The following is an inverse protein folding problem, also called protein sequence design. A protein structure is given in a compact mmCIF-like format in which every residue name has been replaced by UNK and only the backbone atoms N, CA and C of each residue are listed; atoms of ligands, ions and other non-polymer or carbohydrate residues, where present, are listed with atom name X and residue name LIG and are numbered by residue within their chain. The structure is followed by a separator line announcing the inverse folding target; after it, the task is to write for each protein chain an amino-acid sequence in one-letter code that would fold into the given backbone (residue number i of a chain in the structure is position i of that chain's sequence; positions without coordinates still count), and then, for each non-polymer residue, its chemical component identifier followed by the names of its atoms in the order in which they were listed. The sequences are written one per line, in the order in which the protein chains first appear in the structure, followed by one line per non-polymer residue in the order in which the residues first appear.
data_IF_281811956114
#
_entry.id   IF_281811956114
#
_cell.length_a   1.000
_cell.length_b   1.000
_cell.length_c   1.000
_cell.angle_alpha   90.00
_cell.angle_beta   90.00
_cell.angle_gamma   90.00
#
_symmetry.space_group_name_H-M   'P 1'
#
loop_
_entity.id
_entity.type
_entity.pdbx_description
1 polymer ?
#
# COMPACT_ATOMS: atom_id res chain seq x y z
N UNK A 1 15.01 3.22 -14.48
CA UNK A 1 15.35 2.07 -13.85
C UNK A 1 14.48 2.08 -12.59
N UNK A 2 13.83 1.31 -12.34
CA UNK A 2 12.73 0.58 -10.80
C UNK A 2 13.69 0.88 -9.95
N UNK A 3 13.68 1.28 -8.68
CA UNK A 3 14.45 1.19 -7.26
C UNK A 3 14.80 -0.54 -7.19
N UNK A 4 15.71 -1.03 -6.99
CA UNK A 4 15.75 -2.61 -6.70
C UNK A 4 15.07 -2.81 -5.77
N UNK A 5 14.88 -2.46 -4.42
CA UNK A 5 13.73 -2.76 -3.30
C UNK A 5 12.88 -2.47 -3.63
N UNK A 6 11.73 -2.14 -4.80
CA UNK A 6 10.44 -2.08 -5.53
C UNK A 6 10.57 -3.40 -6.25
N UNK A 7 11.67 -4.17 -7.17
CA UNK A 7 11.85 -4.72 -7.93
C UNK A 7 11.70 -6.52 -6.29
N UNK A 8 12.56 -6.48 -5.79
CA UNK A 8 12.50 -7.35 -4.75
C UNK A 8 11.13 -6.99 -3.73
N UNK A 9 10.50 -6.25 -3.64
CA UNK A 9 9.06 -6.49 -2.88
C UNK A 9 8.09 -6.84 -4.20
N UNK A 10 7.94 -6.51 -5.08
CA UNK A 10 7.49 -7.07 -6.47
C UNK A 10 7.42 -8.84 -6.32
N UNK A 11 8.72 -9.62 -6.19
CA UNK A 11 8.80 -10.92 -6.67
C UNK A 11 8.90 -11.66 -4.85
N UNK A 12 8.96 -10.60 -3.51
CA UNK A 12 8.59 -11.28 -2.67
C UNK A 12 7.10 -10.85 -2.39
N UNK A 13 6.54 -10.29 -2.67
CA UNK A 13 5.07 -10.39 -2.96
C UNK A 13 4.03 -11.34 -3.69
N UNK A 14 4.79 -11.94 -4.76
CA UNK A 14 4.13 -13.21 -5.70
C UNK A 14 4.77 -14.11 -4.95
N UNK A 15 5.98 -14.38 -4.96
CA UNK A 15 6.63 -15.90 -4.95
C UNK A 15 6.10 -16.72 -3.53
N UNK A 16 5.69 -17.85 -4.10
CA UNK A 16 5.45 -19.36 -3.13
C UNK A 16 6.46 -18.92 -1.41
N UNK A 17 5.49 -18.85 -0.74
CA UNK A 17 6.34 -18.39 0.40
C UNK A 17 6.87 -16.97 1.25
N UNK A 18 7.18 -16.41 -0.05
CA UNK A 18 7.74 -15.31 0.44
C UNK A 18 9.24 -15.15 0.01
N UNK A 19 9.40 -15.81 -0.79
CA UNK A 19 11.26 -15.70 -1.03
C UNK A 19 11.47 -14.85 -2.43
N UNK A 20 12.30 -14.09 -2.26
CA UNK A 20 13.85 -14.18 -1.47
C UNK A 20 12.94 -13.24 -0.12
N UNK A 21 13.19 -13.86 1.15
CA UNK A 21 13.19 -13.01 1.80
C UNK A 21 13.30 -11.54 2.37
N UNK A 22 12.78 -10.63 2.30
CA UNK A 22 12.80 -8.82 2.47
C UNK A 22 14.28 -8.34 3.36
N UNK A 23 14.66 -7.78 2.90
CA UNK A 23 15.72 -7.60 3.68
C UNK A 23 15.23 -7.15 5.16
N UNK A 24 15.62 -6.96 6.44
CA UNK A 24 15.22 -6.50 7.39
C UNK A 24 15.08 -5.17 7.71
N UNK A 25 15.60 -4.02 7.12
CA UNK A 25 15.77 -3.12 6.90
C UNK A 25 14.01 -2.19 6.17
N UNK A 26 13.53 -3.28 5.25
CA UNK A 26 12.22 -2.71 4.77
C UNK A 26 11.44 -3.99 4.84
N UNK A 27 11.05 -5.28 5.94
CA UNK A 27 10.36 -5.65 6.54
C UNK A 27 10.21 -5.48 7.48
N UNK A 28 8.91 -5.04 7.90
CA UNK A 28 7.91 -4.80 9.39
C UNK A 28 6.98 -6.09 9.81
N UNK A 29 7.66 -7.02 10.81
CA UNK A 29 7.20 -7.98 11.18
C UNK A 29 6.05 -7.85 11.72
N UNK A 30 6.46 -6.41 12.38
CA UNK A 30 5.24 -6.04 13.89
C UNK A 30 4.53 -4.55 13.39
N UNK A 31 3.79 -4.15 13.95
CA UNK A 31 2.89 -2.91 13.56
C UNK A 31 4.29 -1.59 14.61
N UNK A 32 4.55 -2.15 15.37
CA UNK A 32 5.73 -0.82 16.13
C UNK A 32 6.80 -0.69 15.18
N UNK A 33 7.37 -1.98 14.87
CA UNK A 33 8.46 -1.94 13.73
C UNK A 33 8.08 -1.24 12.30
N UNK A 34 6.91 -1.16 11.85
CA UNK A 34 6.16 0.02 11.48
C UNK A 34 5.79 1.16 11.32
N UNK A 35 5.50 1.61 12.74
CA UNK A 35 5.30 2.89 13.24
C UNK A 35 6.55 3.60 13.15
N UNK A 36 7.58 2.66 13.93
CA UNK A 36 9.09 3.34 13.90
C UNK A 36 10.06 3.87 12.41
N UNK A 37 9.31 3.28 11.07
CA UNK A 37 9.46 3.46 9.61
C UNK A 37 8.74 4.84 9.25
N UNK A 38 7.62 4.75 9.53
CA UNK A 38 7.00 5.64 9.44
C UNK A 38 7.39 7.27 9.71
N UNK A 39 8.01 7.32 10.78
CA UNK A 39 9.20 8.44 11.44
C UNK A 39 10.15 8.57 10.70
N UNK A 40 10.80 7.50 9.82
CA UNK A 40 12.18 7.66 9.19
C UNK A 40 11.55 7.97 7.71
N UNK A 41 10.07 7.69 7.03
CA UNK A 41 9.79 7.97 6.06
C UNK A 41 9.64 9.72 6.40
N UNK A 42 8.86 9.91 7.13
CA UNK A 42 8.81 11.77 7.18
C UNK A 42 10.25 12.47 7.44
N UNK A 43 11.14 11.87 7.93
CA UNK A 43 12.34 12.39 8.10
C UNK A 43 13.08 12.53 6.34
N UNK A 44 13.28 11.60 6.00
CA UNK A 44 13.60 11.50 4.82
C UNK A 44 12.60 12.27 3.56
N UNK A 45 11.52 12.30 3.86
CA UNK A 45 10.78 12.87 2.87
C UNK A 45 11.40 14.46 2.97
N UNK A 46 11.77 15.20 4.18
CA UNK A 46 11.85 16.69 4.84
C UNK A 46 13.59 17.06 4.05
N UNK A 47 14.21 15.66 4.44
CA UNK A 47 15.37 16.11 3.91
C UNK A 47 15.78 15.96 2.43
N UNK A 48 14.38 15.35 2.07
CA UNK A 48 14.64 14.97 -0.20
C UNK A 48 14.01 16.93 -0.08
N UNK A 49 13.37 17.43 0.49
CA UNK A 49 12.78 18.83 -0.02
C UNK A 49 11.25 18.68 0.34
N UNK A 50 10.51 17.73 0.25
CA UNK A 50 9.39 17.76 0.69
C UNK A 50 9.24 19.32 1.62
N UNK A 51 8.10 19.98 0.99
CA UNK A 51 7.13 20.67 2.29
C UNK A 51 6.79 19.88 3.80
N UNK A 52 6.84 20.61 4.34
CA UNK A 52 6.74 20.23 5.84
C UNK A 52 5.14 19.15 5.73
N UNK A 53 3.94 19.99 5.02
CA UNK A 53 2.80 19.75 5.11
C UNK A 53 2.59 18.38 4.39
N UNK A 54 3.81 18.35 2.68
CA UNK A 54 3.60 17.79 2.01
C UNK A 54 3.95 16.03 2.74
N UNK A 55 5.37 15.89 3.09
CA UNK A 55 6.29 15.18 3.55
C UNK A 55 5.12 14.44 4.74
N UNK A 56 4.15 15.52 6.13
CA UNK A 56 3.46 14.93 7.24
C UNK A 56 2.20 13.98 6.13
N UNK A 57 1.27 14.42 5.10
CA UNK A 57 0.50 14.16 4.02
C UNK A 57 0.53 12.28 3.66
N UNK A 58 2.31 12.58 3.18
CA UNK A 58 2.78 11.30 2.62
C UNK A 58 3.23 10.19 3.51
N UNK A 59 3.60 10.50 4.76
CA UNK A 59 3.40 10.01 5.95
C UNK A 59 1.71 9.40 6.54
N UNK A 60 1.24 10.32 6.23
CA UNK A 60 0.26 9.67 6.92
C UNK A 60 -0.83 8.81 6.13
N UNK A 61 -0.84 9.01 4.74
CA UNK A 61 -1.50 7.93 3.63
C UNK A 61 -0.36 6.88 3.52
N UNK A 62 0.80 6.74 4.02
CA UNK A 62 1.94 4.79 4.11
C UNK A 62 1.03 4.71 5.47
N UNK A 63 1.01 5.22 6.33
CA UNK A 63 0.66 5.02 7.86
C UNK A 63 -0.99 4.28 7.71
N UNK A 64 -1.89 5.05 6.65
CA UNK A 64 -3.46 4.07 6.55
C UNK A 64 -3.15 3.05 5.78
N UNK A 65 -2.65 3.46 4.54
CA UNK A 65 -2.30 2.00 4.25
C UNK A 65 -1.38 0.59 4.52
N UNK A 66 -0.24 0.69 5.82
CA UNK A 66 0.59 -0.17 5.99
C UNK A 66 -0.56 -0.06 7.28
N UNK A 67 -1.11 0.47 8.52
CA UNK A 67 -1.82 0.11 8.97
C UNK A 67 -3.01 -0.94 8.73
N UNK A 68 -3.69 -0.97 7.58
CA UNK A 68 -4.64 -1.92 6.83
C UNK A 68 -4.00 -3.56 7.23
N UNK A 69 -2.80 -3.61 6.31
CA UNK A 69 -1.97 -4.63 6.75
C UNK A 69 -2.32 -5.70 7.76
N UNK A 70 -2.06 -4.49 9.57
CA UNK A 70 -1.82 -5.83 10.48
C UNK A 70 -3.66 -5.86 10.90
N UNK A 71 -4.27 -4.49 11.10
CA UNK A 71 -5.66 -4.31 11.05
C UNK A 71 -6.66 -5.58 10.37
N UNK A 72 -6.40 -6.37 9.40
CA UNK A 72 -7.02 -7.29 8.80
C UNK A 72 -6.68 -8.22 8.43
N UNK A 73 -5.25 -8.76 8.70
CA UNK A 73 -4.61 -9.98 8.76
C UNK A 73 -4.27 -10.49 9.70
N UNK A 74 -4.28 -9.55 11.11
CA UNK A 74 -3.94 -10.22 12.90
C UNK A 74 -4.80 -11.89 12.95
N UNK A 75 -3.71 -12.62 12.52
CA UNK A 75 -4.45 -13.99 12.85
C UNK A 75 -4.59 -14.87 11.59
N UNK A 76 -4.53 -14.13 10.47
CA UNK A 76 -5.26 -14.78 9.07
C UNK A 76 -4.12 -14.68 7.82
N UNK A 77 -2.42 -14.79 8.57
CA UNK A 77 -1.52 -14.74 7.68
C UNK A 77 -1.41 -15.93 6.74
N UNK A 78 -0.91 -16.02 5.98
CA UNK A 78 -0.80 -17.11 5.39
C UNK A 78 0.38 -17.87 5.56
N UNK A 79 1.48 -16.99 5.39
CA UNK A 79 3.00 -17.11 5.65
C UNK A 79 3.53 -16.37 6.05
N UNK A 80 3.69 -15.04 5.71
CA UNK A 80 4.15 -14.60 6.32
C UNK A 80 3.63 -13.08 7.30
N UNK A 81 4.20 -13.08 8.78
CA UNK A 81 3.16 -11.66 9.11
C UNK A 81 4.06 -10.72 8.70
N UNK A 82 3.44 -9.80 8.73
CA UNK A 82 3.22 -8.14 8.56
C UNK A 82 3.76 -7.63 6.78
N UNK A 83 4.47 -6.23 6.79
CA UNK A 83 4.49 -6.37 5.71
C UNK A 83 5.64 -5.91 5.18
N UNK A 84 5.83 -5.43 3.99
CA UNK A 84 7.10 -4.68 3.45
C UNK A 84 6.66 -3.74 2.78
N UNK A 85 8.18 -2.50 3.56
CA UNK A 85 7.53 -1.19 3.55
C UNK A 85 8.98 -0.95 3.01
N UNK A 86 9.03 -0.27 2.05
CA UNK A 86 10.26 0.90 1.35
C UNK A 86 9.79 2.05 0.92
N UNK A 87 10.82 3.04 0.64
CA UNK A 87 10.49 4.11 0.07
C UNK A 87 12.00 5.19 -0.44
N UNK A 88 11.80 5.43 -1.73
CA UNK A 88 13.37 5.99 -1.86
C UNK A 88 12.87 7.05 -2.94
N UNK A 89 14.30 7.98 -3.21
CA UNK A 89 13.59 9.47 -4.10
C UNK A 89 13.74 8.93 -5.70
N UNK A 90 13.45 8.44 -6.46
CA UNK A 90 13.47 8.60 -7.94
C UNK A 90 13.11 9.47 -8.55
N UNK A 91 13.74 10.41 -9.90
CA UNK A 91 13.15 11.30 -10.72
C UNK A 91 11.91 10.57 -11.60
N UNK A 92 11.08 11.65 -11.18
CA UNK A 92 10.51 13.08 -10.57
C UNK A 92 10.15 13.19 -9.30
N UNK A 93 10.21 11.87 -8.03
CA UNK A 93 9.55 12.52 -6.96
C UNK A 93 10.07 11.08 -6.07
N UNK A 94 9.13 11.01 -4.66
CA UNK A 94 9.20 10.39 -3.83
C UNK A 94 8.40 9.14 -3.99
N UNK A 95 9.22 7.65 -4.13
CA UNK A 95 8.13 6.76 -4.18
C UNK A 95 7.65 5.61 -2.78
N UNK A 96 6.52 5.72 -2.70
CA UNK A 96 7.08 4.73 -1.20
C UNK A 96 5.88 3.51 -1.46
N UNK A 97 6.08 2.11 -1.28
CA UNK A 97 5.85 1.03 -1.52
C UNK A 97 5.50 0.08 -0.66
N UNK A 98 3.98 -0.28 -0.35
CA UNK A 98 4.10 -0.80 1.36
C UNK A 98 3.09 -2.37 0.52
N UNK A 99 3.86 -3.22 0.79
CA UNK A 99 2.88 -4.99 0.69
C UNK A 99 3.01 -6.10 1.28
N UNK A 100 1.86 -6.40 1.92
CA UNK A 100 1.57 -7.61 2.50
C UNK A 100 1.08 -9.46 2.05
N UNK A 101 1.09 -10.06 2.39
CA UNK A 101 1.22 -11.68 2.20
C UNK A 101 0.02 -12.13 3.14
N UNK A 102 -1.62 -11.67 3.42
CA UNK A 102 -2.44 -11.50 4.20
C UNK A 102 -3.73 -11.94 3.28
N UNK A 103 -4.80 -11.59 3.43
CA UNK A 103 -5.98 -12.55 2.75
C UNK A 103 -6.27 -11.80 1.61
N UNK A 104 -5.81 -10.60 1.66
CA UNK A 104 -6.52 -9.73 0.41
C UNK A 104 -7.84 -8.64 1.11
N UNK A 105 -7.76 -7.76 -0.03
CA UNK A 105 -8.94 -6.84 -0.06
C UNK A 105 -10.45 -7.79 -0.22
N UNK A 106 -10.69 -8.69 -1.05
CA UNK A 106 -11.68 -9.37 -1.30
C UNK A 106 -12.28 -9.55 -0.01
N UNK A 107 -10.74 -11.29 0.30
CA UNK A 107 -11.75 -11.92 1.52
C UNK A 107 -11.79 -10.93 2.53
N UNK A 108 -10.99 -9.63 2.88
CA UNK A 108 -11.23 -8.73 4.18
C UNK A 108 -12.65 -8.09 3.96
N UNK A 109 -13.21 -8.05 2.25
CA UNK A 109 -14.77 -7.16 2.63
C UNK A 109 -16.21 -8.07 2.62
N UNK A 110 -15.80 -9.77 1.99
CA UNK A 110 -16.32 -10.46 1.89
C UNK A 110 -17.54 -11.19 3.79
N UNK A 111 -16.60 -10.27 4.52
CA UNK A 111 -16.97 -10.46 6.02
C UNK A 111 -18.71 -9.90 6.21
N UNK A 112 -18.18 -8.31 5.27
CA UNK A 112 -19.26 -7.76 5.82
C UNK A 112 -20.39 -7.55 4.15
N UNK A 113 -19.61 -8.09 3.42
CA UNK A 113 -20.45 -8.05 2.18
C UNK A 113 -20.17 -9.62 1.27
N UNK A 114 -20.78 -10.67 2.21
CA UNK A 114 -20.74 -12.05 1.52
C UNK A 114 -20.60 -12.12 -0.11
N UNK A 115 -21.33 -11.82 -1.01
CA UNK A 115 -21.77 -11.67 -2.24
C UNK A 115 -20.97 -10.83 -3.18
N UNK A 116 -19.78 -10.51 -2.71
CA UNK A 116 -18.61 -9.70 -3.35
C UNK A 116 -18.10 -11.16 -3.53
N UNK A 117 -18.03 -11.52 -4.70
CA UNK A 117 -16.85 -11.99 -5.61
C UNK A 117 -16.08 -11.35 -6.52
N UNK A 118 -15.88 -9.91 -7.23
CA UNK A 118 -14.66 -9.76 -7.88
C UNK A 118 -14.01 -8.49 -6.86
N UNK A 119 -12.87 -8.92 -7.73
CA UNK A 119 -11.68 -7.83 -6.85
C UNK A 119 -11.51 -6.68 -7.18
N UNK A 120 -11.89 -6.96 -8.53
CA UNK A 120 -11.63 -5.35 -9.03
C UNK A 120 -13.01 -4.29 -8.24
N UNK A 121 -13.97 -4.93 -8.62
CA UNK A 121 -15.32 -4.07 -6.95
C UNK A 121 -14.56 -4.52 -6.39
N UNK A 122 -14.01 -5.20 -5.32
CA UNK A 122 -13.64 -5.29 -3.86
C UNK A 122 -12.84 -3.82 -3.67
N UNK A 123 -12.07 -3.48 -4.55
CA UNK A 123 -10.73 -2.21 -4.66
C UNK A 123 -11.77 -1.30 -4.88
N UNK A 124 -12.43 -1.18 -5.43
CA UNK A 124 -13.33 0.02 -5.75
C UNK A 124 -14.19 0.19 -4.13
N UNK A 125 -14.41 -0.31 -4.09
CA UNK A 125 -15.29 -0.25 -2.53
C UNK A 125 -14.46 0.38 -1.38
N UNK A 126 -13.21 -0.84 -1.38
CA UNK A 126 -12.27 -0.12 -0.07
C UNK A 126 -11.50 1.37 -0.36
N UNK A 127 -11.66 1.88 -1.63
CA UNK A 127 -11.17 3.11 -1.82
C UNK A 127 -12.27 3.90 -1.68
N UNK A 128 -13.81 3.54 -1.89
CA UNK A 128 -15.26 4.58 -1.97
C UNK A 128 -15.98 4.10 -0.87
N UNK A 129 -16.20 3.41 -0.41
CA UNK A 129 -17.24 3.33 0.84
C UNK A 129 -16.65 3.30 2.11
N UNK A 130 -17.63 3.56 3.06
CA UNK A 130 -17.29 3.14 4.25
C UNK A 130 -18.00 1.84 4.28
N UNK A 131 -16.95 0.42 4.50
CA UNK A 131 -17.63 -0.87 4.77
C UNK A 131 -16.98 -1.28 5.85
N UNK A 132 -17.65 -0.73 7.51
CA UNK A 132 -17.10 -0.97 8.70
C UNK A 132 -17.44 -2.32 9.21
N UNK A 133 -17.03 -3.38 9.13
CA UNK A 133 -17.60 -5.05 9.81
C UNK A 133 -17.28 -5.01 10.76
N UNK A 134 -16.88 -3.67 11.81
CA UNK A 134 -17.48 -4.12 13.23
C UNK A 134 -18.01 -2.73 13.72
N UNK A 135 -19.09 -3.20 14.27
CA UNK A 135 -19.98 -1.88 14.92
C UNK A 135 -19.37 -2.55 16.28
N UNK A 136 -19.54 -1.07 17.21
CA UNK A 136 -19.48 0.24 16.84
C UNK A 136 -18.30 0.97 16.48
N UNK A 137 -17.43 0.70 15.93
CA UNK A 137 -16.27 1.19 15.27
C UNK A 137 -16.52 1.86 14.17
N UNK A 138 -16.53 3.43 14.33
CA UNK A 138 -16.06 4.03 13.14
C UNK A 138 -14.74 3.71 11.88
N UNK A 139 -14.35 2.81 11.75
CA UNK A 139 -12.85 2.02 11.68
C UNK A 139 -13.57 1.80 9.81
N UNK A 140 -12.44 2.27 8.80
CA UNK A 140 -12.68 2.21 7.42
C UNK A 140 -12.89 3.08 6.43
N UNK A 141 -12.56 4.54 6.62
CA UNK A 141 -12.17 5.75 6.27
C UNK A 141 -10.80 5.91 5.81
N UNK A 142 -9.59 5.01 6.29
CA UNK A 142 -7.98 5.36 6.13
C UNK A 142 -7.86 5.31 4.25
N UNK A 143 -8.55 4.21 3.95
CA UNK A 143 -8.10 4.44 2.07
C UNK A 143 -9.14 5.26 1.78
N UNK A 144 -9.92 5.87 1.85
CA UNK A 144 -10.45 7.03 1.09
C UNK A 144 -9.58 8.36 1.75
N UNK A 145 -9.49 8.43 2.88
CA UNK A 145 -8.71 9.72 3.17
C UNK A 145 -7.35 9.36 2.23
N UNK A 146 -6.49 8.15 2.08
CA UNK A 146 -5.75 8.10 1.28
C UNK A 146 -6.17 8.72 -0.44
N UNK A 147 -7.11 7.76 -0.87
CA UNK A 147 -7.53 8.42 -2.28
C UNK A 147 -8.16 9.88 -1.92
N UNK A 148 -8.62 10.56 -1.40
CA UNK A 148 -8.94 12.35 -1.20
C UNK A 148 -7.68 12.54 -1.43
N UNK A 149 -6.71 12.64 -0.47
CA UNK A 149 -5.11 13.42 -0.42
C UNK A 149 -4.47 13.16 -2.06
N UNK A 150 -4.23 11.95 -2.39
CA UNK A 150 -4.56 11.09 -3.96
C UNK A 150 -5.12 12.60 -5.15
N UNK A 151 -6.21 12.34 -4.95
CA UNK A 151 -6.48 13.05 -5.93
C UNK A 151 -6.85 14.83 -6.05
N UNK A 152 -6.30 14.93 -4.90
CA UNK A 152 -6.40 16.10 -4.70
C UNK A 152 -5.68 17.34 -5.54
N UNK A 153 -4.25 16.30 -5.78
CA UNK A 153 -3.27 17.23 -6.86
C UNK A 153 -2.65 15.95 -7.70
N UNK A 154 -2.32 16.66 -9.11
CA UNK A 154 -2.04 16.03 -9.70
C UNK A 154 -0.46 15.31 -10.12
N UNK A 155 -0.01 16.15 -8.94
CA UNK A 155 1.63 15.74 -8.80
C UNK A 155 1.66 14.38 -7.65
N UNK A 156 0.59 14.03 -7.43
CA UNK A 156 0.32 12.59 -6.64
C UNK A 156 -0.21 11.67 -7.52
N UNK A 157 -0.01 10.30 -6.91
CA UNK A 157 -0.50 9.15 -7.50
C UNK A 157 -0.19 7.91 -6.59
N UNK A 158 -0.99 7.05 -7.13
CA UNK A 158 -1.55 5.71 -5.99
C UNK A 158 -1.51 5.00 -6.66
N UNK A 159 -1.09 3.42 -6.99
CA UNK A 159 -1.48 1.79 -7.97
C UNK A 159 -1.96 0.87 -6.54
N UNK A 160 -2.83 0.43 -6.25
CA UNK A 160 -3.05 -0.59 -5.77
C UNK A 160 -3.36 -1.83 -6.73
N UNK A 161 -2.60 -3.10 -5.63
CA UNK A 161 -3.39 -4.55 -6.48
C UNK A 161 -3.77 -5.30 -5.31
N UNK A 162 -4.37 -5.98 -5.53
CA UNK A 162 -4.82 -7.50 -4.56
C UNK A 162 -5.82 -8.04 -5.32
N UNK A 163 -5.00 -9.49 -5.39
CA UNK A 163 -5.33 -10.63 -6.35
C UNK A 163 -5.01 -9.52 -7.99
N UNK A 164 -6.49 -10.37 -8.85
CA UNK A 164 -6.40 -10.07 -10.26
C UNK A 164 -6.66 -8.09 -10.47
N UNK A 165 -7.03 -7.63 -9.08
CA UNK A 165 -7.57 -6.59 -9.23
C UNK A 165 -6.56 -5.41 -9.24
N UNK A 166 -6.75 -4.27 -9.55
CA UNK A 166 -5.85 -3.36 -9.77
C UNK A 166 -6.49 -1.89 -9.47
N UNK A 167 -6.23 -0.92 -8.81
CA UNK A 167 -6.95 0.70 -8.97
C UNK A 167 -5.82 1.32 -8.81
N UNK A 168 -5.77 2.74 -9.77
CA UNK A 168 -5.36 3.40 -9.97
C UNK A 168 -5.89 5.31 -9.30
N UNK A 169 -5.29 5.93 -9.20
CA UNK A 169 -5.60 7.05 -8.69
C UNK A 169 -4.74 8.19 -8.87
N UNK A 170 -5.17 9.36 -8.97
CA UNK A 170 -4.41 10.43 -9.23
C UNK A 170 -3.58 10.85 -10.54
N UNK A 171 -2.47 11.83 -10.49
CA UNK A 171 -1.88 12.24 -12.10
C UNK A 171 -0.27 11.52 -12.04
N UNK A 172 0.19 10.77 -11.34
CA UNK A 172 1.36 10.28 -11.75
C UNK A 172 1.32 9.45 -12.83
N UNK A 173 2.66 9.43 -13.47
CA UNK A 173 2.59 8.79 -14.73
C UNK A 173 2.64 7.50 -15.14
N UNK A 174 1.17 6.62 -15.22
CA UNK A 174 1.15 5.47 -15.52
C UNK A 174 2.55 4.42 -15.84
N UNK A 175 3.57 5.73 -16.74
CA UNK A 175 4.71 4.73 -17.32
C UNK A 175 5.39 4.45 -16.19
N UNK A 176 5.47 4.26 -14.80
CA UNK A 176 5.93 3.84 -13.43
C UNK A 176 5.04 2.21 -13.36
N UNK A 177 3.69 2.26 -13.80
CA UNK A 177 3.06 1.18 -13.57
C UNK A 177 3.29 0.52 -15.04
N UNK A 178 3.19 0.63 -16.03
CA UNK A 178 3.59 -0.16 -17.07
C UNK A 178 5.26 -0.91 -17.08
N UNK A 179 6.11 -0.18 -16.69
CA UNK A 179 7.64 -0.81 -16.51
C UNK A 179 7.20 -2.05 -15.13
N UNK A 180 6.24 -2.02 -14.20
CA UNK A 180 6.29 -2.83 -13.08
C UNK A 180 4.84 -4.04 -14.10
N UNK A 181 5.86 -5.21 -14.01
CA UNK A 181 4.75 -6.17 -14.33
C UNK A 181 4.24 -6.59 -13.03
N UNK A 182 2.56 -6.34 -12.76
CA UNK A 182 2.16 -6.54 -12.27
C UNK A 182 2.11 -8.34 -12.11
N UNK A 183 1.66 -8.55 -10.87
CA UNK A 183 1.59 -9.62 -10.81
C UNK A 183 -0.06 -10.05 -11.00
N UNK A 184 -0.51 -11.01 -12.21
CA UNK A 184 -2.03 -11.49 -12.27
C UNK A 184 -2.61 -12.35 -11.25
N UNK A 185 -2.07 -12.84 -10.47
CA UNK A 185 -2.63 -14.29 -10.03
C UNK A 185 -2.35 -14.70 -8.72
N UNK A 186 -2.26 -14.13 -7.77
CA UNK A 186 -2.82 -14.63 -6.19
C UNK A 186 -3.40 -13.72 -5.32
N UNK A 187 -4.67 -14.65 -4.74
CA UNK A 187 -5.68 -14.13 -4.49
C UNK A 187 -5.06 -13.98 -2.94
N UNK A 188 -4.02 -13.31 -2.54
CA UNK A 188 -3.72 -12.80 -1.04
C UNK A 188 -2.74 -11.85 -1.21
N UNK A 189 -3.30 -11.10 -0.29
CA UNK A 189 -2.56 -9.60 0.06
C UNK A 189 -2.77 -8.57 -0.88
N UNK A 190 -2.37 -7.59 -0.21
CA UNK A 190 -2.37 -6.24 -1.11
C UNK A 190 -1.02 -5.57 -1.36
N UNK A 191 -0.92 -4.82 -2.47
CA UNK A 191 0.24 -4.05 -2.59
C UNK A 191 -0.13 -3.00 -3.70
N UNK A 192 1.15 -1.88 -2.42
CA UNK A 192 0.46 -0.72 -3.33
C UNK A 192 2.12 0.02 -3.76
N UNK A 193 1.76 0.82 -4.28
CA UNK A 193 2.86 2.16 -4.70
C UNK A 193 2.16 3.78 -4.71
N UNK A 194 2.80 4.44 -3.85
CA UNK A 194 2.46 5.48 -3.80
C UNK A 194 3.59 6.85 -4.29
N UNK A 195 3.28 7.52 -5.25
CA UNK A 195 4.58 8.41 -6.17
C UNK A 195 4.15 9.86 -5.35
N UNK A 196 4.80 10.50 -5.26
CA UNK A 196 4.41 11.94 -4.73
C UNK A 196 5.61 12.85 -5.41
N UNK A 197 5.53 13.83 -6.14
CA UNK A 197 6.28 14.55 -7.33
C UNK A 197 6.90 15.91 -6.11
N UNK A 198 8.02 16.79 -5.89
CA UNK A 198 8.48 17.64 -5.60
C UNK A 198 8.52 18.49 -6.93
N UNK A 199 7.57 19.34 -6.60
CA UNK A 199 7.53 20.75 -6.99
C UNK A 199 8.38 22.16 -7.27
#
# INVERSE_FOLDING_TARGET
MLPESLRTCVEWYVSPGGLPQPDPTQYCQTRDVFEGRLTKLLAYAERAGLPEGDAALLTAVAGEIGNNSFDHNLGHWQDQPGCYFAFAFDAPGLLVWIADRGRGVLASLQQALPALTDHQQALAIAFERIVSGRHPERRGNGLKFVRSVINAHADRGLVSVSGPGALTCGGMPLALLDAIHWPTAQDRGMMTLVGWRHT
#
